data_IF_104306409586
#
_entry.id   IF_104306409586
#
_cell.length_a   1.000
_cell.length_b   1.000
_cell.length_c   1.000
_cell.angle_alpha   90.00
_cell.angle_beta   90.00
_cell.angle_gamma   90.00
#
_symmetry.space_group_name_H-M   'P 1'
#
loop_
_entity.id
_entity.type
_entity.pdbx_description
1 polymer ?
#
# COMPACT_ATOMS: atom_id res chain seq x y z
N UNK A 1 15.17 -3.35 9.59
CA UNK A 1 13.63 -3.17 9.63
C UNK A 1 13.18 -2.84 11.02
N UNK A 2 12.42 -1.96 11.42
CA UNK A 2 11.87 -1.76 13.03
C UNK A 2 11.18 -3.08 13.28
N UNK A 3 10.96 -3.46 14.60
CA UNK A 3 10.45 -4.63 14.92
C UNK A 3 9.31 -4.34 15.10
N UNK A 4 8.74 -2.82 15.42
CA UNK A 4 7.23 -2.18 15.59
C UNK A 4 6.56 -2.36 14.33
N UNK A 5 7.31 -2.04 13.30
CA UNK A 5 7.06 -1.99 11.64
C UNK A 5 6.06 -3.21 11.41
N UNK A 6 7.02 -4.38 11.45
CA UNK A 6 7.19 -5.81 11.47
C UNK A 6 5.84 -6.16 12.41
N UNK A 7 5.31 -6.07 13.60
CA UNK A 7 4.12 -6.59 14.34
C UNK A 7 2.88 -5.68 13.73
N UNK A 8 3.05 -4.34 13.60
CA UNK A 8 2.09 -4.06 12.94
C UNK A 8 1.70 -4.25 11.69
N UNK A 9 2.44 -4.99 10.94
CA UNK A 9 2.40 -5.58 9.40
C UNK A 9 1.51 -7.03 9.52
N UNK A 10 2.06 -7.73 10.16
CA UNK A 10 1.93 -8.87 11.05
C UNK A 10 -0.14 -8.38 11.24
N UNK A 11 -0.49 -7.29 12.40
CA UNK A 11 -1.67 -7.29 12.82
C UNK A 11 -2.16 -7.33 11.92
N UNK A 12 -2.19 -5.89 10.71
CA UNK A 12 -2.93 -6.06 9.64
C UNK A 12 -3.54 -7.00 8.61
N UNK A 13 -2.30 -8.03 8.42
CA UNK A 13 -2.75 -8.84 7.63
C UNK A 13 -3.53 -9.68 8.73
N UNK A 14 -3.13 -10.26 9.88
CA UNK A 14 -3.94 -11.23 10.79
C UNK A 14 -5.50 -10.29 10.71
N UNK A 15 -5.58 -9.29 10.74
CA UNK A 15 -7.24 -8.72 10.87
C UNK A 15 -7.71 -8.87 9.19
N UNK A 16 -7.42 -8.06 8.24
CA UNK A 16 -7.67 -8.26 6.94
C UNK A 16 -8.25 -10.32 6.66
N UNK A 17 -7.24 -11.17 7.21
CA UNK A 17 -7.62 -12.61 6.86
C UNK A 17 -9.16 -13.06 8.07
N UNK A 18 -8.61 -12.40 9.31
CA UNK A 18 -10.51 -12.71 10.15
C UNK A 18 -11.44 -12.24 9.67
N UNK A 19 -11.00 -10.73 8.72
CA UNK A 19 -12.04 -10.56 7.92
C UNK A 19 -12.84 -11.14 6.72
N UNK A 20 -11.95 -11.38 6.68
CA UNK A 20 -12.08 -12.23 4.89
C UNK A 20 -12.81 -13.94 5.72
N UNK A 21 -12.14 -14.75 6.53
CA UNK A 21 -13.01 -15.21 7.33
C UNK A 21 -14.56 -15.47 7.38
N UNK A 22 -14.21 -14.68 8.52
CA UNK A 22 -15.71 -14.38 8.63
C UNK A 22 -16.90 -13.54 7.58
N UNK A 23 -16.93 -13.28 6.24
CA UNK A 23 -17.31 -13.26 5.30
C UNK A 23 -17.36 -14.54 4.52
N UNK A 24 -16.43 -15.12 4.54
CA UNK A 24 -16.30 -16.52 3.83
C UNK A 24 -17.22 -17.72 4.13
N UNK A 25 -17.06 -17.70 5.96
CA UNK A 25 -17.98 -18.50 6.74
C UNK A 25 -19.47 -18.00 6.26
N UNK A 26 -19.76 -16.99 5.90
CA UNK A 26 -21.30 -16.53 5.87
C UNK A 26 -21.64 -16.63 4.50
N UNK A 27 -21.07 -17.16 3.42
CA UNK A 27 -21.45 -17.52 2.42
C UNK A 27 -21.81 -18.62 2.22
N UNK A 28 -23.06 -19.04 1.82
CA UNK A 28 -23.62 -20.70 1.24
C UNK A 28 -22.41 -20.89 0.01
N UNK A 29 -22.41 -22.60 -0.34
CA UNK A 29 -21.97 -23.03 -1.31
C UNK A 29 -22.07 -22.42 -2.59
N UNK A 30 -23.94 -22.63 -2.88
CA UNK A 30 -24.49 -21.97 -3.76
C UNK A 30 -23.55 -20.65 -4.44
N UNK A 31 -23.78 -19.55 -3.21
CA UNK A 31 -23.14 -18.11 -3.85
C UNK A 31 -21.76 -18.32 -4.27
N UNK A 32 -21.11 -19.24 -3.59
CA UNK A 32 -19.64 -19.33 -3.78
C UNK A 32 -19.33 -20.21 -5.49
N UNK A 33 -20.41 -20.85 -5.47
CA UNK A 33 -20.01 -21.84 -6.53
C UNK A 33 -20.24 -20.50 -7.81
N UNK A 34 -21.41 -19.60 -8.05
CA UNK A 34 -22.12 -18.81 -8.55
C UNK A 34 -20.89 -17.82 -8.77
N UNK A 35 -20.19 -17.45 -7.68
CA UNK A 35 -18.81 -16.32 -8.45
C UNK A 35 -17.96 -16.95 -8.43
N UNK A 36 -17.73 -18.30 -8.72
CA UNK A 36 -16.41 -19.36 -8.70
C UNK A 36 -15.41 -19.01 -8.39
N UNK A 37 -15.46 -18.72 -7.06
CA UNK A 37 -14.78 -19.04 -6.10
C UNK A 37 -14.87 -19.85 -4.72
N UNK A 38 -13.55 -20.48 -3.93
CA UNK A 38 -13.68 -21.22 -2.96
C UNK A 38 -13.89 -20.03 -1.72
N UNK A 39 -14.21 -20.56 -0.50
CA UNK A 39 -13.67 -20.00 0.85
C UNK A 39 -12.10 -19.41 0.90
N UNK A 40 -11.26 -20.32 0.57
CA UNK A 40 -10.10 -20.55 0.40
C UNK A 40 -9.46 -19.15 -0.19
N UNK A 41 -10.23 -19.04 -1.86
CA UNK A 41 -9.71 -18.09 -2.67
C UNK A 41 -10.19 -17.02 -1.90
N UNK A 42 -11.22 -16.43 -1.31
CA UNK A 42 -11.73 -15.12 -1.16
C UNK A 42 -10.69 -14.86 0.32
N UNK A 43 -10.72 -15.70 1.30
CA UNK A 43 -9.09 -15.56 2.47
C UNK A 43 -8.13 -14.83 1.80
N UNK A 44 -7.54 -16.10 0.59
CA UNK A 44 -6.07 -15.76 0.17
C UNK A 44 -6.28 -14.32 -0.77
N UNK A 45 -7.24 -13.92 -1.39
CA UNK A 45 -6.97 -12.42 -1.87
C UNK A 45 -7.10 -11.74 -1.55
N UNK A 46 -7.99 -11.50 0.04
CA UNK A 46 -8.02 -10.54 0.85
C UNK A 46 -6.77 -10.31 1.27
N UNK A 47 -6.01 -11.42 1.69
CA UNK A 47 -5.19 -11.28 2.49
C UNK A 47 -3.20 -10.76 1.29
N UNK A 48 -3.61 -11.20 0.36
CA UNK A 48 -2.57 -11.27 -0.99
C UNK A 48 -2.16 -9.39 -0.94
N UNK A 49 -3.79 -8.92 -1.08
CA UNK A 49 -4.07 -7.74 -1.77
C UNK A 49 -3.74 -6.88 -0.40
N UNK A 50 -3.74 -6.95 0.33
CA UNK A 50 -3.40 -6.13 1.96
C UNK A 50 -1.63 -6.14 1.87
N UNK A 51 -1.00 -7.25 1.77
CA UNK A 51 -0.13 -7.34 1.46
C UNK A 51 0.56 -6.98 0.47
N UNK A 52 -0.21 -6.72 -0.50
CA UNK A 52 0.91 -5.94 -2.04
C UNK A 52 0.50 -4.46 -1.82
N UNK A 53 -0.46 -3.86 -1.09
CA UNK A 53 -0.65 -2.75 -1.06
C UNK A 53 0.30 -2.28 0.07
N UNK A 54 0.71 -3.46 1.70
CA UNK A 54 2.02 -2.72 2.45
C UNK A 54 3.05 -2.88 1.76
N UNK A 55 3.37 -3.64 0.68
CA UNK A 55 4.70 -4.04 -0.17
C UNK A 55 4.58 -2.67 -0.99
N UNK A 56 3.51 -1.62 -1.63
CA UNK A 56 4.04 -1.16 -2.29
C UNK A 56 4.14 0.41 -1.73
N UNK A 57 3.09 0.74 -0.49
CA UNK A 57 3.74 1.29 -0.11
C UNK A 57 5.12 2.12 0.92
N UNK A 58 5.71 0.78 1.24
CA UNK A 58 6.92 0.59 1.73
C UNK A 58 7.87 1.33 0.06
N UNK A 59 8.10 0.65 -0.84
CA UNK A 59 8.95 0.69 -1.46
C UNK A 59 8.42 2.24 -2.21
N UNK A 60 7.14 2.77 -2.28
CA UNK A 60 6.78 4.09 -2.59
C UNK A 60 7.84 5.29 -1.27
N UNK A 61 8.08 4.85 -0.14
CA UNK A 61 8.83 5.61 1.06
C UNK A 61 9.95 5.50 0.68
N UNK A 62 10.93 3.90 0.51
CA UNK A 62 12.19 3.85 0.01
C UNK A 62 12.03 4.76 -1.11
N UNK A 63 11.47 4.72 -2.07
CA UNK A 63 12.03 5.46 -3.30
C UNK A 63 12.21 7.21 -2.94
N UNK A 64 11.06 7.30 -2.43
CA UNK A 64 11.34 8.94 -1.42
C UNK A 64 12.28 9.60 -0.92
N UNK A 65 13.37 8.49 -0.34
CA UNK A 65 14.00 8.54 0.57
C UNK A 65 15.38 8.80 -0.41
N UNK A 66 15.04 8.25 -1.49
CA UNK A 66 16.52 8.11 -2.54
C UNK A 66 16.47 9.35 -3.38
N UNK A 67 15.20 9.81 -4.22
CA UNK A 67 14.80 10.95 -4.59
C UNK A 67 15.26 12.42 -3.91
N UNK A 68 15.97 13.41 -3.60
CA UNK A 68 17.01 14.48 -3.19
C UNK A 68 15.44 15.31 -3.47
N UNK A 69 15.10 15.70 -1.90
CA UNK A 69 13.59 17.03 -1.83
C UNK A 69 13.71 18.07 -2.94
N UNK A 70 13.11 18.18 -3.32
CA UNK A 70 12.98 20.05 -4.17
C UNK A 70 13.47 20.85 -3.18
N UNK A 71 14.87 20.76 -3.34
CA UNK A 71 14.85 22.49 -2.19
C UNK A 71 14.57 23.56 -3.13
N UNK A 72 13.34 23.59 -2.94
CA UNK A 72 13.28 25.20 -3.17
C UNK A 72 13.26 26.56 -1.85
N UNK A 73 14.90 26.51 -2.45
CA UNK A 73 15.93 27.41 -2.05
C UNK A 73 15.52 29.02 -2.21
N UNK A 74 15.59 30.02 -1.77
CA UNK A 74 15.69 31.24 -2.27
C UNK A 74 16.90 31.81 -3.10
N UNK A 75 18.23 31.30 -3.24
CA UNK A 75 18.61 30.80 -4.28
C UNK A 75 18.28 30.84 -5.99
N UNK A 76 17.27 29.24 -5.84
CA UNK A 76 16.26 28.66 -6.72
C UNK A 76 15.18 29.80 -7.57
N UNK A 77 14.70 30.42 -6.54
CA UNK A 77 13.81 31.49 -6.91
C UNK A 77 14.16 32.70 -7.49
N UNK A 78 15.59 33.33 -7.04
CA UNK A 78 16.07 34.10 -7.51
C UNK A 78 16.78 34.15 -9.41
N UNK A 79 17.28 32.63 -8.95
CA UNK A 79 17.86 32.29 -10.48
C UNK A 79 17.23 32.04 -11.58
N UNK A 80 15.89 31.79 -11.18
CA UNK A 80 14.35 32.04 -12.29
C UNK A 80 13.77 33.13 -12.41
N UNK A 81 13.67 34.18 -11.06
CA UNK A 81 13.89 35.78 -11.90
C UNK A 81 14.51 35.77 -12.76
N UNK A 82 16.01 35.87 -12.41
CA UNK A 82 16.63 36.40 -13.39
C UNK A 82 16.91 36.11 -14.70
N UNK A 83 16.57 34.60 -15.02
CA UNK A 83 16.54 34.39 -16.39
C UNK A 83 15.18 34.12 -16.95
N UNK A 84 14.07 35.24 -16.90
CA UNK A 84 13.45 35.69 -17.09
C UNK A 84 13.36 36.97 -17.33
N UNK A 85 13.88 37.84 -16.84
CA UNK A 85 14.37 39.24 -17.15
C UNK A 85 15.60 39.54 -18.13
N UNK A 86 16.43 38.21 -18.68
CA UNK A 86 17.12 38.51 -19.66
C UNK A 86 16.92 38.27 -21.21
N UNK A 87 14.86 38.05 -21.22
CA UNK A 87 14.59 38.31 -22.38
C UNK A 87 14.02 39.60 -22.74
#
# INVERSE_FOLDING_TARGET
MNMLHVMYRAMVIGRARSAAEQIARNMSDRQLKDIGYTRYDIVQSAVESVTKELEEKRQKRLQQAITPPSIFSLSTIWAFFMNRTAS
#
